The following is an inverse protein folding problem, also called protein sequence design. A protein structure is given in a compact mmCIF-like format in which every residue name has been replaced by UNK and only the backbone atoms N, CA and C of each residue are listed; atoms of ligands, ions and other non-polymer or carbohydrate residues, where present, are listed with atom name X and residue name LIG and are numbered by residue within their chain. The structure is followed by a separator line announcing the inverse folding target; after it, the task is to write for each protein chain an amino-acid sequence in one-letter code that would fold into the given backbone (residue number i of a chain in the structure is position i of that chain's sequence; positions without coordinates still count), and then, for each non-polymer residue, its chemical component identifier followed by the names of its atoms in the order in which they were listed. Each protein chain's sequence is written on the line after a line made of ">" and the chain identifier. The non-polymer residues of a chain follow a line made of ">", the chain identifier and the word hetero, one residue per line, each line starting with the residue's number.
data_IF_664242735264
#
_entry.id   IF_664242735264
#
_cell.length_a   1.000
_cell.length_b   1.000
_cell.length_c   1.000
_cell.angle_alpha   90.00
_cell.angle_beta   90.00
_cell.angle_gamma   90.00
#
_symmetry.space_group_name_H-M   'P 1'
#
loop_
_entity.id
_entity.type
_entity.pdbx_description
1 polymer ?
#
# COMPACT_ATOMS: atom_id res chain seq x y z
N UNK A 1 -21.73 15.18 21.56
CA UNK A 1 -20.77 15.67 20.69
C UNK A 1 -20.19 14.45 20.01
N UNK A 2 -20.39 14.18 18.99
CA UNK A 2 -20.52 13.05 18.01
C UNK A 2 -18.97 13.49 17.35
N UNK A 3 -17.79 12.61 18.02
CA UNK A 3 -16.67 12.33 17.27
C UNK A 3 -17.02 11.24 15.79
N UNK A 4 -17.19 12.78 14.38
CA UNK A 4 -17.76 12.26 13.47
C UNK A 4 -15.70 11.54 12.78
N UNK A 5 -15.53 10.67 12.71
CA UNK A 5 -14.74 9.82 12.69
C UNK A 5 -13.83 10.26 11.20
N UNK A 6 -13.55 11.08 11.23
CA UNK A 6 -12.27 12.12 10.03
C UNK A 6 -12.03 11.26 9.15
N UNK A 7 -12.46 10.68 7.89
CA UNK A 7 -11.63 11.07 6.43
C UNK A 7 -10.11 10.78 7.04
N UNK A 8 -9.38 9.46 6.55
CA UNK A 8 -8.07 9.54 7.58
C UNK A 8 -7.60 9.29 5.98
N UNK A 9 -6.11 10.27 6.01
CA UNK A 9 -5.36 10.10 4.81
C UNK A 9 -4.31 8.98 5.13
N UNK A 10 -4.59 7.80 4.04
CA UNK A 10 -3.16 6.61 4.38
C UNK A 10 -2.06 6.79 3.43
N UNK A 11 -1.73 6.75 3.35
CA UNK A 11 -0.37 6.32 2.82
C UNK A 11 0.46 4.74 2.71
N UNK A 12 0.54 3.97 1.61
CA UNK A 12 0.67 3.12 1.77
C UNK A 12 2.06 2.98 1.03
N UNK A 13 3.57 2.86 1.62
CA UNK A 13 4.62 2.97 0.61
C UNK A 13 5.16 1.81 0.39
N UNK A 14 5.32 0.93 -0.98
CA UNK A 14 6.43 0.05 -1.67
C UNK A 14 7.36 0.54 -2.60
N UNK A 15 8.49 -0.32 -2.42
CA UNK A 15 9.46 0.06 -3.49
C UNK A 15 9.52 -1.21 -4.34
N UNK A 16 8.15 -1.81 -4.86
CA UNK A 16 7.92 -3.17 -5.57
C UNK A 16 7.10 -2.14 -6.56
N UNK A 17 7.45 -1.46 -7.96
CA UNK A 17 7.47 -0.76 -8.86
C UNK A 17 6.41 -1.64 -9.45
N UNK A 18 6.20 -2.94 -9.72
CA UNK A 18 5.34 -4.41 -10.03
C UNK A 18 3.97 -4.22 -9.33
N UNK A 19 4.59 -4.45 -8.00
CA UNK A 19 3.59 -4.21 -7.32
C UNK A 19 2.11 -3.37 -7.49
N UNK A 20 3.22 -2.54 -7.40
CA UNK A 20 2.05 -0.39 -8.01
C UNK A 20 1.34 -0.61 -8.66
N UNK A 21 2.21 -1.04 -9.58
CA UNK A 21 1.68 -1.13 -11.13
C UNK A 21 0.49 -2.23 -11.28
N UNK A 22 0.89 -3.45 -11.05
CA UNK A 22 -0.05 -4.36 -11.39
C UNK A 22 -1.69 -3.88 -10.20
N UNK A 23 -1.17 -2.88 -9.20
CA UNK A 23 -2.45 -2.50 -8.69
C UNK A 23 -3.29 -1.34 -9.20
N UNK A 24 -2.42 -0.55 -9.85
CA UNK A 24 -2.81 0.90 -10.89
C UNK A 24 -3.71 0.21 -11.94
N UNK A 25 -3.29 -1.12 -12.76
CA UNK A 25 -4.06 -1.12 -14.05
C UNK A 25 -5.28 -1.64 -13.73
N UNK A 26 -6.65 -1.21 -14.85
CA UNK A 26 -7.79 -1.48 -14.73
C UNK A 26 -8.16 -3.10 -14.77
N UNK A 27 -7.35 -4.04 -15.20
CA UNK A 27 -7.73 -5.14 -15.48
C UNK A 27 -6.25 -6.41 -14.76
N UNK A 28 -6.53 -6.76 -14.41
CA UNK A 28 -5.63 -8.21 -13.77
C UNK A 28 -6.16 -9.39 -14.10
N UNK A 29 -4.75 -10.67 -13.59
CA UNK A 29 -5.59 -11.79 -13.87
C UNK A 29 -5.47 -12.29 -12.49
N UNK A 30 -4.46 -12.13 -11.63
CA UNK A 30 -3.79 -12.36 -10.10
C UNK A 30 -4.80 -12.22 -9.24
N UNK A 31 -4.97 -13.41 -8.66
CA UNK A 31 -5.87 -13.91 -7.79
C UNK A 31 -5.27 -12.53 -6.56
N UNK A 32 -4.27 -12.99 -5.87
CA UNK A 32 -3.54 -12.41 -5.36
C UNK A 32 -3.82 -10.41 -5.55
N UNK A 33 -3.46 -9.85 -6.23
CA UNK A 33 -3.74 -8.34 -6.87
C UNK A 33 -5.23 -8.09 -6.64
N UNK A 34 -6.07 -9.03 -7.40
CA UNK A 34 -7.91 -9.05 -6.98
C UNK A 34 -7.86 -8.87 -5.06
N UNK A 35 -7.33 -9.79 -4.36
CA UNK A 35 -7.20 -10.15 -2.76
C UNK A 35 -6.46 -8.44 -2.50
N UNK A 36 -5.87 -8.03 -2.51
CA UNK A 36 -5.34 -6.93 -2.29
C UNK A 36 -6.11 -5.59 -2.65
N UNK A 37 -6.69 -5.59 -3.83
CA UNK A 37 -7.67 -4.44 -4.45
C UNK A 37 -9.10 -4.53 -3.30
N UNK A 38 -9.69 -5.78 -2.89
CA UNK A 38 -10.59 -6.25 -2.04
C UNK A 38 -9.90 -5.61 -0.81
N UNK A 39 -8.77 -5.59 -0.56
CA UNK A 39 -8.70 -4.92 0.96
C UNK A 39 -8.29 -3.82 0.81
N UNK A 40 -7.82 -2.81 0.28
CA UNK A 40 -7.65 -1.41 -0.44
C UNK A 40 -9.81 -0.88 -0.48
N UNK A 41 -10.49 -1.77 -1.06
CA UNK A 41 -12.07 -1.09 -0.96
C UNK A 41 -12.63 -1.52 0.70
N UNK A 42 -12.49 -2.08 1.07
CA UNK A 42 -12.72 -2.07 2.52
C UNK A 42 -11.98 -0.96 3.25
N UNK A 43 -10.90 -0.37 3.25
CA UNK A 43 -10.70 1.34 3.48
C UNK A 43 -11.45 2.45 2.82
N UNK A 44 -12.56 2.14 2.19
CA UNK A 44 -12.98 2.93 1.34
C UNK A 44 -13.67 4.38 1.40
N UNK A 45 -13.55 4.87 2.97
CA UNK A 45 -13.86 6.20 3.83
C UNK A 45 -12.59 6.73 3.42
N UNK A 46 -11.92 6.64 3.46
CA UNK A 46 -10.60 7.25 3.51
C UNK A 46 -9.32 7.27 2.34
N UNK A 47 -9.32 8.62 1.88
CA UNK A 47 -7.86 8.16 0.80
C UNK A 47 -6.52 8.22 1.26
N UNK A 48 -6.70 6.12 -0.04
CA UNK A 48 -5.80 5.84 0.08
C UNK A 48 -4.37 6.11 -1.13
N UNK A 49 -3.27 6.41 -0.79
CA UNK A 49 -2.43 6.62 -1.52
C UNK A 49 -1.04 5.61 -1.53
N UNK A 50 -1.72 5.08 -2.78
CA UNK A 50 -0.08 4.08 -2.83
C UNK A 50 0.85 4.80 -3.65
N UNK A 51 2.06 5.08 -2.79
CA UNK A 51 3.48 5.84 -2.80
C UNK A 51 4.68 4.68 -3.36
N UNK A 52 5.54 5.04 -4.30
CA UNK A 52 6.39 4.52 -4.59
C UNK A 52 8.19 4.88 -4.21
N UNK A 53 8.35 3.89 -3.17
CA UNK A 53 9.66 4.42 -2.87
C UNK A 53 11.20 3.48 -3.74
N UNK A 54 11.98 4.53 -3.42
CA UNK A 54 13.34 3.91 -4.36
C UNK A 54 13.77 3.15 -3.28
N UNK A 55 13.75 1.40 -3.80
CA UNK A 55 14.84 0.46 -2.78
C UNK A 55 15.76 1.24 -2.99
N UNK A 56 16.67 0.28 -1.06
CA UNK A 56 17.73 0.49 -0.61
C UNK A 56 18.23 2.49 -0.38
N UNK A 57 17.21 3.46 -0.85
CA UNK A 57 17.71 4.77 -0.86
C UNK A 57 17.87 5.09 0.77
N UNK A 58 18.01 4.44 1.93
CA UNK A 58 18.41 5.41 2.87
C UNK A 58 16.89 5.42 3.91
N UNK A 59 15.84 5.41 3.30
CA UNK A 59 14.55 5.86 4.01
C UNK A 59 14.07 4.32 4.88
N UNK A 60 14.29 5.29 6.41
CA UNK A 60 14.67 4.51 7.98
C UNK A 60 13.05 3.53 7.98
N UNK A 61 11.62 4.04 7.21
CA UNK A 61 10.81 2.97 7.23
C UNK A 61 11.01 1.85 6.38
N UNK A 62 11.15 2.21 4.95
CA UNK A 62 11.56 1.07 4.19
C UNK A 62 12.18 0.30 4.80
N UNK A 63 13.81 0.54 5.08
CA UNK A 63 14.63 -0.18 5.78
C UNK A 63 14.03 -1.49 6.53
N UNK A 64 13.53 -0.74 7.64
CA UNK A 64 12.57 -1.53 8.75
C UNK A 64 12.01 -2.91 8.01
N UNK A 65 11.21 -2.10 7.29
CA UNK A 65 9.76 -3.30 6.96
C UNK A 65 11.16 -4.38 5.59
N UNK A 66 11.98 -4.08 4.65
CA UNK A 66 12.85 -4.38 3.89
C UNK A 66 13.53 -6.16 5.02
N UNK A 67 14.26 -5.08 6.37
CA UNK A 67 14.54 -6.19 7.59
C UNK A 67 13.94 -6.98 7.75
N UNK A 68 12.84 -6.97 7.85
CA UNK A 68 11.43 -7.43 8.72
C UNK A 68 11.14 -8.59 7.65
N UNK A 69 10.81 -8.23 6.40
CA UNK A 69 10.52 -9.02 5.35
C UNK A 69 11.64 -10.11 5.22
N UNK A 70 13.05 -9.91 5.19
CA UNK A 70 13.97 -10.69 5.22
C UNK A 70 14.51 -11.54 6.42
N UNK A 71 13.93 -11.48 7.61
CA UNK A 71 13.77 -12.01 8.42
C UNK A 71 12.89 -13.60 8.76
N UNK A 72 12.21 -13.43 8.21
CA UNK A 72 10.96 -14.68 7.56
C UNK A 72 10.46 -14.98 8.41
#
# INVERSE_FOLDING_TARGET
>A
MYAWEMEKRISICSDSQAALRALGVPTYTSRLVWGCRCALKKLGRNEIALVWMPGHSGIRGNKAADQLAKAG
#
